data_IF_053730896189
#
_entry.id   IF_053730896189
#
_cell.length_a   1.000
_cell.length_b   1.000
_cell.length_c   1.000
_cell.angle_alpha   90.00
_cell.angle_beta   90.00
_cell.angle_gamma   90.00
#
_symmetry.space_group_name_H-M   'P 1'
#
loop_
_entity.id
_entity.type
_entity.pdbx_description
1 polymer ?
#
# COMPACT_ATOMS: atom_id res chain seq x y z
N UNK A 1 -7.29 -17.94 -6.65
CA UNK A 1 -5.96 -17.68 -7.43
C UNK A 1 -4.92 -17.88 -5.98
N UNK A 2 -3.50 -18.12 -6.21
CA UNK A 2 -2.87 -18.33 -5.56
C UNK A 2 -2.23 -17.06 -5.04
N UNK A 3 -1.21 -17.05 -3.80
CA UNK A 3 -0.48 -15.72 -3.91
C UNK A 3 0.60 -15.11 -4.59
N UNK A 4 1.55 -14.60 -5.04
CA UNK A 4 2.44 -14.01 -6.22
C UNK A 4 2.85 -13.04 -5.51
N UNK A 5 4.44 -12.96 -5.83
CA UNK A 5 5.71 -12.19 -5.40
C UNK A 5 6.41 -12.35 -6.77
N UNK A 6 6.73 -11.22 -7.04
CA UNK A 6 7.53 -11.34 -8.45
C UNK A 6 8.76 -10.10 -7.89
N UNK A 7 10.06 -10.28 -7.93
CA UNK A 7 11.10 -9.99 -8.00
C UNK A 7 11.70 -9.26 -9.26
N UNK A 8 11.46 -7.77 -9.35
CA UNK A 8 11.28 -6.85 -11.01
C UNK A 8 11.22 -5.48 -10.52
N UNK A 9 11.11 -4.74 -11.43
CA UNK A 9 10.71 -3.53 -11.46
C UNK A 9 9.61 -2.78 -11.72
N UNK A 10 8.45 -2.52 -11.15
CA UNK A 10 7.11 -2.04 -11.88
C UNK A 10 6.88 -1.36 -12.74
N UNK A 11 7.29 -1.07 -13.19
CA UNK A 11 7.47 -0.27 -14.74
C UNK A 11 7.82 -1.04 -15.82
N UNK A 12 8.27 -2.27 -15.32
CA UNK A 12 8.62 -3.74 -16.42
C UNK A 12 7.66 -4.44 -16.02
N UNK A 13 7.33 -4.82 -14.81
CA UNK A 13 6.27 -5.60 -14.57
C UNK A 13 4.90 -5.07 -14.80
N UNK A 14 4.29 -4.00 -14.67
CA UNK A 14 3.04 -3.59 -14.73
C UNK A 14 2.43 -3.48 -16.28
N UNK A 15 3.58 -3.38 -17.16
CA UNK A 15 3.04 -2.98 -18.77
C UNK A 15 2.23 -4.86 -18.97
N UNK A 16 2.96 -5.87 -17.86
CA UNK A 16 2.80 -7.29 -18.52
C UNK A 16 1.50 -7.93 -17.93
N UNK A 17 1.11 -7.22 -17.02
CA UNK A 17 0.01 -7.51 -16.26
C UNK A 17 -1.37 -7.02 -17.37
N UNK A 18 -2.13 -8.29 -17.15
CA UNK A 18 -3.79 -8.01 -18.06
C UNK A 18 -4.88 -6.78 -17.08
N UNK A 19 -5.64 -6.30 -18.49
CA UNK A 19 -6.48 -5.08 -17.97
C UNK A 19 -7.49 -5.94 -16.90
N UNK A 20 -7.70 -5.21 -15.87
CA UNK A 20 -8.87 -5.25 -14.61
C UNK A 20 -8.73 -6.73 -14.28
N UNK A 21 -7.13 -7.04 -13.60
CA UNK A 21 -6.62 -8.58 -12.93
C UNK A 21 -6.42 -8.39 -11.71
N UNK A 22 -6.64 -7.20 -11.24
CA UNK A 22 -6.55 -7.13 -9.30
C UNK A 22 -7.90 -5.94 -9.24
N UNK A 23 -7.82 -6.40 -7.97
CA UNK A 23 -9.54 -5.60 -7.78
C UNK A 23 -8.87 -4.16 -6.59
N UNK A 24 -8.18 -4.49 -5.53
CA UNK A 24 -7.10 -3.26 -4.84
C UNK A 24 -6.02 -2.86 -5.39
N UNK A 25 -5.43 -1.87 -5.39
CA UNK A 25 -4.21 -1.58 -5.38
C UNK A 25 -4.00 -0.49 -3.85
N UNK A 26 -3.10 -0.82 -3.21
CA UNK A 26 -2.40 -0.32 -2.21
C UNK A 26 -1.02 -0.23 -2.13
N UNK A 27 -0.51 1.13 -2.31
CA UNK A 27 1.15 1.11 -2.55
C UNK A 27 1.41 2.20 -1.81
N UNK A 28 2.89 2.65 -1.38
CA UNK A 28 3.91 3.36 -1.04
C UNK A 28 4.72 3.81 -1.80
N UNK A 29 4.90 4.41 -2.68
CA UNK A 29 5.65 4.47 -4.13
C UNK A 29 7.01 5.28 -3.96
N UNK A 30 8.16 5.26 -4.21
CA UNK A 30 9.27 6.24 -3.99
C UNK A 30 8.63 7.62 -4.16
N UNK A 31 9.46 8.03 -3.02
CA UNK A 31 9.21 9.83 -3.20
C UNK A 31 10.03 10.62 -4.35
N UNK A 32 11.40 9.81 -4.59
CA UNK A 32 12.19 10.27 -6.41
C UNK A 32 11.59 10.55 -7.36
N UNK A 33 10.24 9.75 -7.49
CA UNK A 33 9.51 9.98 -8.94
C UNK A 33 9.23 11.32 -9.54
N UNK A 34 9.41 11.20 -10.83
CA UNK A 34 9.09 13.07 -11.26
C UNK A 34 7.55 12.38 -11.77
N UNK A 35 7.24 13.25 -12.29
CA UNK A 35 5.74 13.48 -12.93
C UNK A 35 5.61 12.97 -14.11
N UNK A 36 6.75 12.50 -15.23
CA UNK A 36 6.42 11.32 -16.16
C UNK A 36 6.48 9.87 -15.58
N UNK A 37 7.09 9.52 -14.62
CA UNK A 37 7.05 8.16 -13.42
C UNK A 37 5.70 8.52 -12.95
N UNK A 38 5.01 8.88 -12.35
CA UNK A 38 4.26 9.14 -11.38
C UNK A 38 2.71 9.01 -12.34
N UNK A 39 2.73 9.56 -13.87
CA UNK A 39 1.76 9.52 -15.00
C UNK A 39 1.89 8.06 -15.55
N UNK A 40 2.97 7.22 -15.93
CA UNK A 40 2.69 6.34 -16.29
C UNK A 40 2.44 5.18 -15.41
N UNK A 41 3.20 5.20 -14.55
CA UNK A 41 2.45 4.46 -13.19
C UNK A 41 1.06 4.27 -12.41
N UNK A 42 0.61 5.67 -12.44
CA UNK A 42 -0.92 5.74 -12.44
C UNK A 42 -1.84 5.40 -13.42
N UNK A 43 -1.20 5.62 -14.82
CA UNK A 43 -2.02 4.76 -15.78
C UNK A 43 -2.23 3.30 -15.80
N UNK A 44 -0.67 2.60 -15.21
CA UNK A 44 -1.05 1.61 -15.00
C UNK A 44 -1.84 0.59 -13.60
N UNK A 45 -2.29 1.85 -13.37
CA UNK A 45 -2.73 1.39 -11.87
C UNK A 45 -4.16 1.58 -12.37
N UNK A 46 -4.94 2.09 -12.85
CA UNK A 46 -5.51 2.20 -13.65
C UNK A 46 -6.67 1.57 -14.52
N UNK A 47 -5.55 0.93 -15.13
CA UNK A 47 -6.02 0.34 -16.46
C UNK A 47 -5.80 -1.51 -15.73
N UNK A 48 -4.93 -1.79 -14.76
CA UNK A 48 -4.78 -2.82 -14.03
C UNK A 48 -5.90 -3.34 -13.33
N UNK A 49 -6.37 -2.34 -12.48
CA UNK A 49 -6.98 -1.99 -11.20
C UNK A 49 -8.56 -1.97 -11.37
N UNK A 50 -9.28 -3.27 -10.79
CA UNK A 50 -10.96 -3.27 -11.16
C UNK A 50 -11.52 -1.96 -10.21
N UNK A 51 -11.68 -1.59 -8.95
CA UNK A 51 -11.80 -0.88 -8.22
C UNK A 51 -11.39 -0.11 -7.45
N UNK A 52 -10.58 -0.05 -6.40
CA UNK A 52 -9.92 1.24 -6.07
C UNK A 52 -8.55 1.24 -5.74
N UNK A 53 -7.90 2.40 -6.39
CA UNK A 53 -6.32 2.43 -5.68
C UNK A 53 -6.47 3.70 -4.41
N UNK A 54 -4.96 2.97 -3.78
CA UNK A 54 -4.53 3.93 -2.41
C UNK A 54 -3.33 4.03 -2.74
N UNK A 55 -2.87 4.85 -3.08
CA UNK A 55 -1.39 5.54 -2.70
C UNK A 55 -1.16 6.46 -1.65
N UNK A 56 0.24 5.96 -1.28
CA UNK A 56 0.67 7.11 -0.13
C UNK A 56 1.74 7.82 -0.66
N UNK A 57 1.49 8.65 -0.15
CA UNK A 57 2.68 10.47 -0.34
C UNK A 57 2.51 11.26 0.53
N UNK A 58 3.76 11.55 0.37
CA UNK A 58 4.39 12.85 1.61
C UNK A 58 3.55 14.40 0.76
N UNK A 59 2.97 15.24 1.96
CA UNK A 59 2.32 16.59 1.40
C UNK A 59 3.34 17.47 0.37
N UNK A 60 4.50 17.39 0.81
CA UNK A 60 6.22 17.87 -0.27
C UNK A 60 5.55 17.32 -1.56
N UNK A 61 5.55 16.02 -1.76
CA UNK A 61 5.64 15.32 -2.90
C UNK A 61 4.31 14.63 -3.02
N UNK A 62 3.36 15.01 -3.33
CA UNK A 62 2.30 14.57 -3.81
C UNK A 62 1.72 13.44 -5.00
N UNK A 63 0.79 12.91 -5.08
CA UNK A 63 1.06 11.89 -6.00
C UNK A 63 0.27 13.07 -7.01
N UNK A 64 0.54 12.12 -8.77
CA UNK A 64 -0.30 13.47 -9.73
C UNK A 64 -1.73 12.89 -9.70
N UNK A 65 -2.58 14.00 -10.22
CA UNK A 65 -3.94 13.88 -10.73
C UNK A 65 -4.55 14.52 -9.02
N UNK A 66 -5.65 15.07 -8.96
CA UNK A 66 -6.60 15.09 -8.17
C UNK A 66 -6.92 13.27 -7.93
N UNK A 67 -6.69 13.20 -6.28
CA UNK A 67 -7.95 11.88 -5.61
C UNK A 67 -9.27 12.39 -5.71
N UNK A 68 -9.91 11.23 -6.05
CA UNK A 68 -11.45 11.33 -5.34
C UNK A 68 -11.85 11.47 -3.89
N UNK A 69 -10.98 11.03 -2.91
CA UNK A 69 -10.77 11.18 -1.61
C UNK A 69 -9.48 11.30 -1.23
N UNK A 70 -9.24 12.12 0.03
CA UNK A 70 -7.77 12.25 0.40
C UNK A 70 -7.73 11.56 2.05
N UNK A 71 -7.27 10.90 2.84
CA UNK A 71 -7.26 10.26 3.99
C UNK A 71 -6.01 10.87 4.81
N UNK A 72 -5.69 10.91 5.77
CA UNK A 72 -4.62 11.70 6.65
C UNK A 72 -3.83 10.42 7.94
N UNK A 73 -2.77 9.84 7.54
CA UNK A 73 -2.10 9.17 8.36
C UNK A 73 -1.21 10.27 9.37
N UNK A 74 -1.53 10.35 10.38
CA UNK A 74 -1.19 11.34 11.57
C UNK A 74 0.05 10.55 12.11
N UNK A 75 1.29 10.72 12.03
CA UNK A 75 2.37 10.13 11.98
C UNK A 75 2.63 10.13 14.28
N UNK A 76 2.44 9.64 15.16
CA UNK A 76 2.55 10.05 16.19
C UNK A 76 3.88 10.38 16.82
N UNK A 77 3.90 11.44 17.70
CA UNK A 77 5.55 11.64 17.95
C UNK A 77 6.74 10.55 18.18
N UNK A 78 7.57 10.44 17.40
CA UNK A 78 8.64 9.40 17.37
C UNK A 78 9.56 10.48 18.17
N UNK A 79 10.23 10.29 19.09
CA UNK A 79 11.36 10.76 19.88
C UNK A 79 12.34 11.10 18.62
N UNK A 80 12.42 11.98 18.03
CA UNK A 80 14.05 12.56 17.36
C UNK A 80 13.67 13.40 16.01
N UNK A 81 12.63 13.77 16.16
CA UNK A 81 12.93 14.88 14.79
C UNK A 81 13.87 16.02 14.88
N UNK A 82 14.95 15.93 14.05
CA UNK A 82 15.93 17.02 13.80
C UNK A 82 15.09 17.96 12.86
N UNK A 83 14.63 17.96 12.37
CA UNK A 83 14.32 18.85 11.17
C UNK A 83 13.48 19.55 11.00
N UNK A 84 13.26 20.81 10.45
CA UNK A 84 12.06 21.82 10.83
C UNK A 84 11.05 21.89 10.23
N UNK A 85 10.26 20.42 9.64
CA UNK A 85 9.41 20.05 8.81
C UNK A 85 8.06 19.44 9.08
N UNK A 86 6.82 19.94 8.90
CA UNK A 86 5.63 19.89 9.29
C UNK A 86 4.83 18.17 8.33
N UNK A 87 5.46 17.61 7.32
CA UNK A 87 5.10 16.96 6.83
C UNK A 87 5.84 15.33 7.25
N UNK A 88 6.82 15.68 8.48
CA UNK A 88 7.05 14.35 8.93
C UNK A 88 5.99 13.63 9.94
N UNK A 89 5.05 14.34 10.43
CA UNK A 89 4.22 14.49 11.40
C UNK A 89 2.96 13.49 10.12
N UNK A 90 2.60 13.87 8.76
CA UNK A 90 1.27 13.47 8.31
C UNK A 90 1.25 13.18 7.25
N UNK A 91 1.15 11.66 6.77
CA UNK A 91 0.99 10.74 5.46
C UNK A 91 -0.30 11.27 4.60
N UNK A 92 -0.14 11.78 3.37
CA UNK A 92 -1.35 12.02 2.67
C UNK A 92 -2.08 10.49 2.24
N UNK A 93 -2.94 10.24 1.88
CA UNK A 93 -3.35 8.56 1.51
C UNK A 93 -4.59 9.46 0.31
N UNK A 94 -4.23 9.10 -0.67
CA UNK A 94 -4.74 9.62 -2.00
C UNK A 94 -5.78 8.32 -2.51
N UNK A 95 -6.83 8.40 -2.76
CA UNK A 95 -7.42 7.29 -3.28
C UNK A 95 -8.29 7.81 -4.49
N UNK A 96 -8.66 6.64 -5.11
CA UNK A 96 -8.94 7.18 -6.89
C UNK A 96 -10.00 5.54 -7.27
N UNK A 97 -10.87 6.14 -7.76
CA UNK A 97 -11.94 5.34 -8.11
C UNK A 97 -13.13 4.87 -7.17
N UNK A 98 -13.72 5.67 -7.07
CA UNK A 98 -14.95 4.79 -5.92
C UNK A 98 -15.28 3.49 -6.10
N UNK A 99 -14.46 2.46 -5.95
CA UNK A 99 -14.83 1.13 -6.39
C UNK A 99 -15.60 0.36 -5.22
N UNK A 100 -15.51 -0.84 -4.65
CA UNK A 100 -15.76 -1.57 -3.69
C UNK A 100 -15.70 -1.27 -2.59
N UNK A 101 -16.63 -0.88 -1.40
CA UNK A 101 -16.87 -0.61 -0.41
C UNK A 101 -17.26 -1.52 0.68
N UNK A 102 -16.56 -2.06 1.88
CA UNK A 102 -17.31 -3.22 2.89
C UNK A 102 -18.01 -2.19 3.53
N UNK A 103 -19.39 -2.13 3.23
CA UNK A 103 -20.83 -1.77 4.18
C UNK A 103 -20.97 -2.51 5.12
N UNK A 104 -20.20 -3.42 5.53
CA UNK A 104 -21.06 -4.13 6.76
C UNK A 104 -19.81 -4.12 7.97
N UNK A 105 -19.13 -3.02 8.39
CA UNK A 105 -18.27 -2.27 9.28
C UNK A 105 -19.36 -1.35 10.04
N UNK A 106 -19.09 -1.26 11.26
CA UNK A 106 -19.26 0.12 11.98
C UNK A 106 -18.77 1.27 11.71
N UNK A 107 -19.95 2.00 11.38
CA UNK A 107 -19.45 3.35 10.79
C UNK A 107 -18.43 3.98 11.40
N UNK A 108 -17.49 3.61 12.42
CA UNK A 108 -16.46 4.26 13.45
C UNK A 108 -15.02 3.83 12.56
N UNK A 109 -14.94 2.82 11.89
CA UNK A 109 -14.15 1.98 10.94
C UNK A 109 -14.12 2.96 9.56
N UNK A 110 -14.76 3.87 9.32
CA UNK A 110 -14.54 4.41 7.92
C UNK A 110 -14.36 5.81 8.91
N UNK A 111 -12.91 6.04 9.53
CA UNK A 111 -11.82 7.47 9.02
C UNK A 111 -11.58 7.64 7.87
N UNK A 112 -11.75 9.34 7.84
CA UNK A 112 -10.39 9.84 7.17
C UNK A 112 -8.82 10.32 8.13
N UNK A 113 -8.86 10.03 9.12
CA UNK A 113 -8.08 10.42 10.00
C UNK A 113 -7.73 9.36 10.68
N UNK A 114 -6.26 8.81 10.29
CA UNK A 114 -5.65 7.91 10.89
C UNK A 114 -4.43 8.75 12.07
N UNK A 115 -4.51 7.64 13.33
CA UNK A 115 -3.21 7.82 14.26
C UNK A 115 -2.85 6.60 14.77
N UNK A 116 -2.41 5.29 13.96
CA UNK A 116 -1.86 4.31 14.06
C UNK A 116 0.02 4.61 14.15
N UNK A 117 -0.08 3.90 15.31
CA UNK A 117 1.79 3.71 16.06
C UNK A 117 2.35 3.11 15.06
N UNK A 118 3.46 4.02 14.70
CA UNK A 118 4.86 3.53 13.74
C UNK A 118 5.09 1.79 15.01
N UNK A 119 5.67 1.30 14.27
CA UNK A 119 6.65 0.01 14.77
C UNK A 119 8.13 0.49 15.48
N UNK A 120 8.35 0.79 16.65
CA UNK A 120 9.37 1.57 17.70
C UNK A 120 10.81 0.47 17.20
N UNK A 121 10.47 -0.86 16.84
CA UNK A 121 11.34 -1.53 16.50
C UNK A 121 12.53 -1.44 15.03
N UNK A 122 13.49 -1.05 15.36
CA UNK A 122 14.22 -0.79 14.37
C UNK A 122 14.60 -1.96 13.18
N UNK A 123 13.83 -2.71 12.66
CA UNK A 123 14.29 -3.72 12.20
C UNK A 123 14.07 -3.69 10.79
N UNK A 124 12.66 -2.50 10.39
CA UNK A 124 12.32 -2.01 9.55
C UNK A 124 11.64 -0.34 9.65
N UNK A 125 12.38 0.28 9.73
CA UNK A 125 12.18 2.34 10.60
C UNK A 125 11.40 2.54 9.69
N UNK A 126 10.69 1.93 8.41
CA UNK A 126 9.71 2.55 7.67
C UNK A 126 8.88 2.00 7.18
N UNK A 127 8.46 0.77 7.57
CA UNK A 127 7.04 0.23 7.75
C UNK A 127 5.84 0.62 8.07
N UNK A 128 4.64 0.84 7.25
CA UNK A 128 3.42 1.22 7.50
C UNK A 128 2.85 0.26 8.71
N UNK A 129 2.33 1.33 9.50
CA UNK A 129 1.43 0.30 10.60
C UNK A 129 0.29 -0.98 10.02
N UNK A 130 0.76 -2.06 10.65
CA UNK A 130 -0.42 -2.89 10.15
C UNK A 130 -1.39 -2.77 10.23
N UNK A 131 -1.96 -2.03 11.35
CA UNK A 131 -3.31 -1.54 11.61
C UNK A 131 -3.97 -0.73 10.43
N UNK A 132 -2.81 0.16 10.42
CA UNK A 132 -3.57 0.88 9.15
C UNK A 132 -4.03 0.09 8.15
N UNK A 133 -2.81 -0.34 7.52
CA UNK A 133 -3.40 -1.34 6.18
C UNK A 133 -4.38 -2.40 5.98
N UNK A 134 -4.54 -2.82 7.15
CA UNK A 134 -5.95 -3.86 7.24
C UNK A 134 -7.10 -2.97 7.39
N UNK A 135 -7.06 -1.87 8.25
CA UNK A 135 -8.28 -1.45 8.42
C UNK A 135 -8.76 -0.54 6.56
N UNK A 136 -7.70 -0.21 5.79
CA UNK A 136 -8.23 0.14 4.29
C UNK A 136 -8.39 -1.11 3.34
N UNK A 137 -7.54 -2.45 3.41
CA UNK A 137 -7.69 -3.56 2.95
C UNK A 137 -9.47 -3.76 3.14
N UNK A 138 -10.08 -3.67 4.57
CA UNK A 138 -11.29 -4.03 4.78
C UNK A 138 -12.10 -3.33 4.56
N UNK A 139 -11.72 -1.98 4.13
CA UNK A 139 -12.92 -1.14 3.80
C UNK A 139 -12.83 -0.67 2.23
N UNK A 140 -12.03 -1.51 1.63
CA UNK A 140 -11.88 -1.34 -0.10
C UNK A 140 -11.76 -2.84 -1.00
N UNK A 141 -12.19 -3.89 -0.17
CA UNK A 141 -11.79 -4.75 -0.41
C UNK A 141 -12.94 -6.02 0.08
N UNK A 142 -13.32 -7.33 -0.23
CA UNK A 142 -13.87 -8.53 0.19
C UNK A 142 -13.27 -9.81 0.35
N UNK A 143 -13.13 -10.99 1.03
CA UNK A 143 -12.43 -11.76 0.95
C UNK A 143 -12.42 -12.79 -0.38
N UNK A 144 -11.55 -13.08 -0.81
CA UNK A 144 -10.96 -13.66 -2.03
C UNK A 144 -10.75 -12.78 -3.22
N UNK A 145 -10.91 -10.73 -3.44
CA UNK A 145 -10.34 -10.38 -3.62
C UNK A 145 -8.61 -10.30 -3.81
N UNK A 146 -8.25 -9.41 -5.07
CA UNK A 146 -6.99 -10.04 -5.03
C UNK A 146 -6.18 -7.81 -4.68
N UNK A 147 -5.24 -8.16 -3.96
CA UNK A 147 -4.54 -7.10 -3.36
C UNK A 147 -3.45 -6.99 -4.62
N UNK A 148 -2.82 -5.42 -5.19
CA UNK A 148 -1.58 -5.27 -5.48
C UNK A 148 -0.80 -4.30 -5.11
N UNK A 149 0.21 -4.69 -4.35
CA UNK A 149 1.15 -3.93 -3.95
C UNK A 149 2.62 -3.86 -4.87
N UNK A 150 2.64 -2.60 -6.13
CA UNK A 150 3.64 -2.71 -6.89
C UNK A 150 5.06 -2.29 -6.17
N UNK A 151 5.18 -2.12 -5.09
CA UNK A 151 6.52 -1.62 -4.23
C UNK A 151 6.28 -1.72 -2.62
N UNK A 152 6.38 -3.57 -2.86
CA UNK A 152 5.90 -3.65 -1.08
C UNK A 152 6.66 -3.70 0.15
N UNK A 153 8.04 -3.46 -0.22
CA UNK A 153 8.83 -3.62 0.73
C UNK A 153 9.09 -4.17 1.30
N UNK A 154 8.65 -4.38 2.70
CA UNK A 154 8.61 -5.50 4.01
C UNK A 154 7.54 -6.17 3.70
N UNK A 155 6.02 -5.78 2.93
CA UNK A 155 4.98 -7.26 2.70
C UNK A 155 4.35 -6.65 3.52
N UNK A 156 3.97 -5.50 4.61
CA UNK A 156 2.68 -5.52 5.33
C UNK A 156 1.77 -5.49 4.17
N UNK A 157 1.37 -5.15 3.44
CA UNK A 157 0.22 -4.72 2.98
C UNK A 157 -0.05 -6.42 2.04
N UNK A 158 0.54 -7.09 1.78
CA UNK A 158 0.51 -8.56 1.68
C UNK A 158 0.15 -9.66 2.68
N UNK A 159 0.91 -9.10 3.81
CA UNK A 159 0.81 -9.68 5.11
C UNK A 159 -0.63 -9.84 5.84
N UNK A 160 -1.10 -8.00 5.39
CA UNK A 160 -2.72 -8.05 6.29
C UNK A 160 -3.67 -8.50 5.03
N UNK A 161 -3.35 -8.87 3.75
CA UNK A 161 -3.98 -9.12 2.76
C UNK A 161 -4.76 -10.39 2.76
N UNK A 162 -3.50 -11.34 3.23
CA UNK A 162 -3.74 -12.70 3.11
C UNK A 162 -4.66 -13.28 4.76
N UNK A 163 -4.08 -12.59 5.95
CA UNK A 163 -4.32 -12.26 7.31
C UNK A 163 -5.83 -12.47 7.45
N UNK A 164 -6.19 -11.63 6.42
CA UNK A 164 -8.20 -11.21 6.24
C UNK A 164 -8.32 -11.80 4.99
N UNK A 165 -7.78 -12.93 4.46
CA UNK A 165 -8.47 -13.84 3.70
C UNK A 165 -8.54 -13.01 2.20
N UNK A 166 -7.85 -12.21 1.72
CA UNK A 166 -7.67 -11.60 0.45
C UNK A 166 -6.05 -12.58 -0.14
N UNK A 167 -6.25 -12.68 -1.36
CA UNK A 167 -5.56 -12.71 -2.37
C UNK A 167 -4.26 -12.03 -2.63
N UNK A 168 -3.23 -11.74 -3.07
CA UNK A 168 -1.72 -10.60 -2.79
C UNK A 168 -1.46 -10.84 -4.26
N UNK A 169 -0.45 -9.57 -4.67
CA UNK A 169 0.61 -9.91 -5.84
C UNK A 169 1.45 -8.97 -5.46
N UNK A 170 2.67 -8.97 -4.84
CA UNK A 170 3.91 -7.97 -4.99
C UNK A 170 4.78 -8.37 -6.06
N UNK A 171 4.99 -6.85 -6.08
CA UNK A 171 6.65 -6.62 -6.78
C UNK A 171 6.93 -6.05 -5.96
N UNK A 172 8.41 -6.25 -6.02
CA UNK A 172 9.95 -5.27 -5.66
C UNK A 172 10.82 -5.43 -6.42
N UNK A 173 12.08 -4.47 -6.02
CA UNK A 173 12.79 -4.95 -7.13
C UNK A 173 14.25 -4.85 -6.16
N UNK A 174 14.11 -4.54 -4.79
CA UNK A 174 14.91 -4.44 -4.18
C UNK A 174 15.06 -6.09 -3.60
N UNK A 175 16.18 -7.17 -4.18
CA UNK A 175 16.21 -8.26 -3.64
C UNK A 175 16.00 -8.27 -2.19
N UNK A 176 17.05 -7.93 -1.19
CA UNK A 176 16.76 -7.83 -0.28
C UNK A 176 15.72 -7.84 0.68
N UNK A 177 14.51 -6.68 0.34
CA UNK A 177 13.75 -6.74 1.17
C UNK A 177 12.19 -8.01 0.40
N UNK A 178 12.60 -8.22 -0.76
CA UNK A 178 12.13 -9.44 -1.58
C UNK A 178 12.37 -10.97 -0.85
N UNK A 179 14.01 -11.35 -0.61
CA UNK A 179 14.32 -12.32 0.23
C UNK A 179 13.72 -12.34 1.59
N UNK A 180 13.45 -11.05 2.28
CA UNK A 180 12.69 -11.34 3.54
C UNK A 180 11.52 -11.40 3.55
N UNK A 181 10.90 -11.19 2.75
CA UNK A 181 9.54 -11.58 2.79
C UNK A 181 9.32 -13.18 2.55
N UNK A 182 10.11 -13.36 1.60
CA UNK A 182 9.81 -14.45 1.12
C UNK A 182 10.24 -15.49 2.31
N UNK A 183 11.81 -14.89 2.93
CA UNK A 183 11.96 -16.22 3.89
C UNK A 183 10.71 -16.18 5.47
N UNK A 184 9.74 -15.11 5.52
CA UNK A 184 9.66 -14.57 6.42
C UNK A 184 7.97 -15.36 6.46
N UNK A 185 7.41 -15.61 5.29
CA UNK A 185 6.14 -16.07 4.65
C UNK A 185 6.48 -17.82 4.99
N UNK A 186 7.78 -18.19 4.07
CA UNK A 186 8.02 -19.67 4.30
C UNK A 186 8.31 -20.14 6.31
N UNK A 187 8.36 -19.39 6.32
CA UNK A 187 8.69 -19.45 8.55
C UNK A 187 7.07 -19.82 9.26
N UNK A 188 6.80 -19.31 8.45
CA UNK A 188 4.75 -18.80 8.68
C UNK A 188 4.13 -20.28 8.37
N UNK A 189 4.42 -20.88 7.22
CA UNK A 189 3.75 -21.78 6.58
C UNK A 189 4.28 -23.16 7.05
N UNK A 190 5.26 -23.29 7.95
CA UNK A 190 6.01 -24.62 7.89
C UNK A 190 5.82 -24.55 9.65
N UNK A 191 4.98 -24.35 10.51
CA UNK A 191 4.80 -24.22 11.80
C UNK A 191 3.35 -25.11 11.47
#
# INVERSE_FOLDING_TARGET
MNNKIIHGDAFIELPKMEDKSVDLIITDPPYDFNAIQKTELHYHFNRICRWTIIVFSPPENQWIFPADQYLFWIKPISTKNTSKRYSRFVEMIFIYKYGTWNTNRHWSQYTNVFTDLVDKHRVHPHRKPPSLLQRLILNHSKPGDIILDPFFGSGTTLSEAEKNGRHYIGIEREWEFFKLFQDSNYSLYNK
#
